data_IF_818271202949
#
_entry.id   IF_818271202949
#
_cell.length_a   1.000
_cell.length_b   1.000
_cell.length_c   1.000
_cell.angle_alpha   90.00
_cell.angle_beta   90.00
_cell.angle_gamma   90.00
#
_symmetry.space_group_name_H-M   'P 1'
#
loop_
_entity.id
_entity.type
_entity.pdbx_description
1 polymer ?
#
# COMPACT_ATOMS: atom_id res chain seq x y z
N UNK A 1 -5.59 29.13 -8.00
CA UNK A 1 -5.13 27.47 -8.08
C UNK A 1 -6.33 26.96 -8.22
N UNK A 2 -7.14 27.07 -7.70
CA UNK A 2 -8.18 26.10 -7.51
C UNK A 2 -8.91 25.39 -8.69
N UNK A 3 -8.56 26.07 -9.83
CA UNK A 3 -8.22 25.06 -11.26
C UNK A 3 -7.74 23.78 -11.68
N UNK A 4 -6.50 24.18 -11.08
CA UNK A 4 -5.46 23.02 -11.37
C UNK A 4 -6.14 21.78 -11.04
N UNK A 5 -7.05 22.02 -9.96
CA UNK A 5 -7.19 20.56 -9.05
C UNK A 5 -8.56 20.19 -9.36
N UNK A 6 -9.54 20.92 -10.50
CA UNK A 6 -10.70 20.64 -10.75
C UNK A 6 -10.56 19.27 -11.65
N UNK A 7 -11.92 18.53 -11.28
CA UNK A 7 -12.00 17.48 -11.40
C UNK A 7 -12.06 17.04 -13.15
N UNK A 8 -12.13 18.03 -13.90
CA UNK A 8 -12.02 18.12 -15.43
C UNK A 8 -10.26 18.12 -15.95
N UNK A 9 -9.58 18.30 -15.18
CA UNK A 9 -7.85 18.54 -15.79
C UNK A 9 -7.65 16.96 -15.81
N UNK A 10 -6.81 16.57 -16.45
CA UNK A 10 -6.05 15.11 -16.30
C UNK A 10 -4.86 15.45 -15.64
N UNK A 11 -4.31 14.38 -14.96
CA UNK A 11 -2.81 14.45 -13.93
C UNK A 11 -1.64 15.00 -14.90
N UNK A 12 -1.55 14.99 -16.68
CA UNK A 12 -0.88 15.59 -17.21
C UNK A 12 -0.15 17.23 -17.60
N UNK A 13 -2.09 17.04 -17.96
CA UNK A 13 -1.96 18.78 -18.05
C UNK A 13 -2.16 19.32 -16.65
N UNK A 14 -2.06 18.87 -15.59
CA UNK A 14 -2.28 19.65 -14.43
C UNK A 14 -1.11 20.04 -13.96
N UNK A 15 -0.06 19.22 -14.49
CA UNK A 15 1.67 18.92 -14.21
C UNK A 15 2.15 19.83 -14.71
N UNK A 16 1.88 19.71 -15.98
CA UNK A 16 1.91 20.92 -17.34
C UNK A 16 2.17 22.63 -16.83
N UNK A 17 0.83 22.55 -16.46
CA UNK A 17 0.23 23.96 -16.09
C UNK A 17 1.20 24.61 -14.56
N UNK A 18 1.28 23.94 -13.76
CA UNK A 18 1.99 24.47 -12.85
C UNK A 18 3.62 24.42 -13.15
N UNK A 19 4.22 23.22 -13.86
CA UNK A 19 5.63 23.36 -14.29
C UNK A 19 5.69 24.26 -15.08
N UNK A 20 5.10 25.10 -16.09
CA UNK A 20 5.27 26.67 -16.58
C UNK A 20 4.42 27.84 -15.65
N UNK A 21 3.78 27.97 -14.88
CA UNK A 21 4.21 28.71 -13.91
C UNK A 21 4.75 28.87 -12.80
N UNK A 22 5.43 28.10 -12.46
CA UNK A 22 7.16 27.96 -11.56
C UNK A 22 7.99 28.49 -12.41
N UNK A 23 8.30 28.03 -13.99
CA UNK A 23 9.07 28.58 -14.97
C UNK A 23 8.86 30.09 -15.20
N UNK A 24 8.08 30.64 -15.26
CA UNK A 24 7.31 32.39 -15.51
C UNK A 24 8.01 32.85 -14.26
N UNK A 25 7.62 32.13 -13.20
CA UNK A 25 7.92 33.03 -11.13
C UNK A 25 9.45 32.99 -11.68
N UNK A 26 10.13 31.59 -11.87
CA UNK A 26 11.82 31.62 -11.86
C UNK A 26 12.16 32.79 -12.92
N UNK A 27 11.69 33.19 -13.93
CA UNK A 27 12.05 34.60 -14.65
C UNK A 27 12.22 35.36 -14.25
N UNK A 28 10.82 36.07 -12.88
CA UNK A 28 10.79 36.93 -12.47
C UNK A 28 11.39 37.28 -11.17
N UNK A 29 12.24 36.69 -10.46
CA UNK A 29 12.86 36.59 -9.65
C UNK A 29 14.07 36.84 -10.06
N UNK A 30 14.29 36.13 -10.70
CA UNK A 30 16.10 36.45 -11.60
C UNK A 30 16.39 37.82 -12.22
N UNK A 31 15.01 38.81 -12.79
CA UNK A 31 15.17 39.83 -13.14
C UNK A 31 15.73 40.96 -11.84
N UNK A 32 14.64 40.43 -11.01
CA UNK A 32 14.53 41.51 -9.35
C UNK A 32 15.50 41.37 -7.90
N UNK A 33 16.72 39.90 -8.38
CA UNK A 33 17.94 39.87 -7.62
C UNK A 33 18.75 41.03 -6.83
N UNK A 34 18.35 42.55 -7.40
CA UNK A 34 19.72 43.29 -7.36
C UNK A 34 19.32 44.27 -6.60
N UNK A 35 17.77 44.38 -5.53
CA UNK A 35 17.74 45.14 -4.70
C UNK A 35 17.79 45.01 -3.17
N UNK A 36 18.58 45.54 -2.79
CA UNK A 36 18.94 45.75 -0.95
C UNK A 36 17.27 46.60 0.06
N UNK A 37 16.35 46.37 -0.82
CA UNK A 37 15.04 46.97 0.10
C UNK A 37 14.37 45.74 0.75
N UNK A 38 13.75 46.46 1.37
CA UNK A 38 12.36 46.19 2.02
C UNK A 38 11.26 45.56 0.98
N UNK A 39 11.02 44.12 0.88
CA UNK A 39 10.49 44.34 -0.64
C UNK A 39 9.20 44.49 -0.21
N UNK A 40 8.30 44.99 -1.28
CA UNK A 40 6.92 45.46 -1.94
C UNK A 40 5.99 44.73 -1.48
N UNK A 41 5.03 45.25 -1.27
CA UNK A 41 3.89 44.06 -0.91
C UNK A 41 3.25 43.23 -2.32
N UNK A 42 3.82 43.71 -3.33
CA UNK A 42 3.79 42.99 -4.64
C UNK A 42 4.92 42.04 -4.86
N UNK A 43 6.10 42.16 -4.79
CA UNK A 43 7.06 41.02 -3.97
C UNK A 43 6.71 40.19 -3.25
N UNK A 44 6.33 40.62 -1.78
CA UNK A 44 5.56 39.62 -1.32
C UNK A 44 4.39 38.58 -1.81
N UNK A 45 3.50 39.46 -2.21
CA UNK A 45 2.39 38.39 -3.06
C UNK A 45 2.99 37.55 -4.25
N UNK A 46 4.24 37.89 -4.67
CA UNK A 46 4.61 37.03 -6.10
C UNK A 46 5.06 35.95 -4.86
N UNK A 47 5.93 36.08 -3.74
CA UNK A 47 6.77 35.38 -2.96
C UNK A 47 5.71 33.94 -2.77
N UNK A 48 4.61 34.35 -1.93
CA UNK A 48 3.77 34.01 -1.35
C UNK A 48 2.66 33.01 -2.64
N UNK A 49 2.50 33.56 -3.57
CA UNK A 49 1.75 32.74 -4.88
C UNK A 49 3.52 31.98 -5.30
N UNK A 50 4.22 31.61 -5.17
CA UNK A 50 5.50 31.04 -5.88
C UNK A 50 5.48 29.88 -4.94
N UNK A 51 5.45 30.06 -3.52
CA UNK A 51 5.40 28.86 -2.67
C UNK A 51 4.23 27.85 -2.34
N UNK A 52 2.53 28.86 -3.14
CA UNK A 52 1.70 28.06 -3.33
C UNK A 52 1.64 26.81 -4.50
N UNK A 53 2.52 27.40 -5.65
CA UNK A 53 2.94 26.62 -6.69
C UNK A 53 3.56 25.97 -6.28
N UNK A 54 4.63 25.60 -5.22
CA UNK A 54 5.36 24.81 -5.25
C UNK A 54 4.67 23.51 -4.01
N UNK A 55 4.02 24.21 -3.33
CA UNK A 55 2.97 23.03 -2.85
C UNK A 55 2.05 22.38 -3.62
N UNK A 56 1.62 22.78 -4.46
CA UNK A 56 0.42 22.37 -5.30
C UNK A 56 1.42 20.85 -6.37
N UNK A 57 2.81 21.53 -6.60
CA UNK A 57 3.68 20.80 -7.40
C UNK A 57 3.99 19.73 -6.80
N UNK A 58 3.96 19.61 -5.74
CA UNK A 58 4.69 18.52 -4.33
C UNK A 58 3.03 17.70 -4.16
N UNK A 59 2.12 18.33 -4.16
CA UNK A 59 0.45 17.55 -4.42
C UNK A 59 0.33 17.11 -5.21
N UNK A 60 0.39 17.15 -6.37
CA UNK A 60 0.35 16.60 -7.72
C UNK A 60 1.27 15.46 -8.18
N UNK A 61 2.55 15.26 -7.36
CA UNK A 61 3.25 14.02 -7.56
C UNK A 61 2.69 13.26 -6.16
N UNK A 62 2.41 13.53 -5.47
CA UNK A 62 1.66 12.82 -4.49
C UNK A 62 0.11 11.77 -4.85
N UNK A 63 -0.44 12.67 -5.63
CA UNK A 63 -1.50 12.04 -6.54
C UNK A 63 -1.75 11.24 -7.72
N UNK A 64 -0.42 11.72 -8.26
CA UNK A 64 0.58 10.89 -9.38
C UNK A 64 0.51 9.21 -8.60
N UNK A 65 1.58 9.27 -7.78
CA UNK A 65 1.70 8.30 -6.89
C UNK A 65 0.86 7.26 -6.21
N UNK A 66 -0.44 8.10 -5.78
CA UNK A 66 -1.68 7.23 -4.96
C UNK A 66 -2.29 6.43 -6.27
N UNK A 67 -2.79 7.47 -7.51
CA UNK A 67 -2.96 6.76 -8.39
C UNK A 67 -2.58 5.64 -8.86
N UNK A 68 -0.84 5.26 -9.20
CA UNK A 68 -0.08 4.52 -9.58
C UNK A 68 -0.34 3.29 -8.38
N UNK A 69 -0.30 3.55 -7.44
CA UNK A 69 -0.37 2.40 -6.13
C UNK A 69 -2.55 1.92 -6.10
N UNK A 70 -3.08 2.57 -7.07
CA UNK A 70 -4.51 2.22 -7.30
C UNK A 70 -4.75 1.17 -8.14
N UNK A 71 -3.85 1.82 -9.74
CA UNK A 71 -3.80 1.16 -10.64
C UNK A 71 -3.18 -0.49 -10.28
N UNK A 72 -1.82 -0.36 -9.32
CA UNK A 72 -1.06 -1.39 -9.21
C UNK A 72 -2.12 -2.60 -8.73
N UNK A 73 -2.88 -1.60 -7.39
CA UNK A 73 -4.09 -3.06 -6.83
C UNK A 73 -5.28 -3.52 -7.94
N UNK A 74 -5.48 -2.32 -8.79
CA UNK A 74 -6.33 -3.42 -9.69
C UNK A 74 -6.36 -3.96 -10.31
N UNK A 75 -4.54 -4.46 -10.86
CA UNK A 75 -4.35 -4.99 -11.72
C UNK A 75 -4.13 -6.66 -11.21
N UNK A 76 -3.53 -6.02 -9.78
CA UNK A 76 -3.25 -7.08 -9.45
C UNK A 76 -4.28 -8.53 -8.49
N UNK A 77 -5.69 -7.70 -8.49
CA UNK A 77 -6.75 -8.01 -8.01
C UNK A 77 -7.28 -9.82 -8.56
N UNK A 78 -7.04 -9.79 -10.20
CA UNK A 78 -7.48 -11.28 -10.78
C UNK A 78 -6.18 -12.22 -10.65
N UNK A 79 -5.09 -11.64 -9.72
CA UNK A 79 -3.80 -12.67 -9.52
C UNK A 79 -4.18 -12.91 -8.17
N UNK A 80 -4.74 -12.27 -7.43
CA UNK A 80 -5.14 -12.81 -5.43
C UNK A 80 -6.48 -13.63 -5.98
N UNK A 81 -7.56 -13.58 -6.78
CA UNK A 81 -9.01 -14.15 -6.87
C UNK A 81 -8.34 -15.67 -7.54
N UNK A 82 -7.65 -15.39 -8.43
CA UNK A 82 -6.38 -17.02 -9.04
C UNK A 82 -5.75 -17.62 -7.77
N UNK A 83 -5.30 -17.26 -7.00
CA UNK A 83 -4.66 -17.91 -5.88
C UNK A 83 -5.63 -18.38 -4.59
N UNK A 84 -6.91 -17.57 -4.44
CA UNK A 84 -7.59 -18.13 -3.26
C UNK A 84 -8.28 -19.25 -4.06
N UNK A 85 -8.71 -19.04 -5.50
CA UNK A 85 -8.96 -20.29 -6.02
C UNK A 85 -7.87 -21.52 -5.96
N UNK A 86 -6.66 -21.24 -5.97
CA UNK A 86 -5.76 -22.48 -6.02
C UNK A 86 -5.96 -22.92 -4.48
N UNK A 87 -6.03 -21.66 -3.93
CA UNK A 87 -5.91 -22.49 -2.27
C UNK A 87 -7.20 -23.53 -1.94
N UNK A 88 -8.61 -23.16 -2.46
CA UNK A 88 -9.48 -23.92 -2.34
C UNK A 88 -9.26 -25.13 -2.75
N UNK A 89 -8.40 -25.24 -4.09
CA UNK A 89 -8.47 -26.41 -4.41
C UNK A 89 -7.74 -27.13 -3.74
N UNK A 90 -6.27 -26.85 -3.37
CA UNK A 90 -5.46 -27.13 -2.44
C UNK A 90 -5.77 -27.84 -0.99
N UNK A 91 -6.64 -27.10 -0.26
CA UNK A 91 -7.54 -27.66 0.89
C UNK A 91 -8.15 -28.89 0.38
N UNK A 92 -9.03 -28.41 -0.79
CA UNK A 92 -10.28 -29.53 -1.26
C UNK A 92 -9.34 -31.01 -1.31
N UNK A 93 -8.28 -31.08 -2.23
CA UNK A 93 -7.25 -31.97 -2.52
C UNK A 93 -6.67 -33.01 -1.18
N UNK A 94 -6.47 -32.26 0.06
CA UNK A 94 -5.52 -32.37 1.35
C UNK A 94 -6.87 -32.59 1.72
N UNK A 95 -7.90 -32.69 2.17
CA UNK A 95 -9.38 -33.14 2.71
C UNK A 95 -9.65 -34.60 2.02
N UNK A 96 -9.47 -34.76 0.50
CA UNK A 96 -9.86 -36.16 0.08
C UNK A 96 -8.39 -37.05 -0.02
N UNK A 97 -7.28 -36.56 0.51
CA UNK A 97 -6.33 -37.44 0.27
C UNK A 97 -6.57 -37.81 1.96
N UNK A 98 -6.66 -36.94 2.88
CA UNK A 98 -6.89 -37.59 4.09
C UNK A 98 -8.13 -38.46 4.66
N UNK A 99 -9.27 -38.18 4.18
CA UNK A 99 -9.79 -39.02 3.41
C UNK A 99 -10.09 -40.37 3.31
N UNK A 100 -8.99 -40.83 2.42
CA UNK A 100 -8.51 -41.78 1.69
C UNK A 100 -7.74 -42.66 2.20
N UNK A 101 -6.84 -41.81 3.39
CA UNK A 101 -5.48 -42.16 4.32
C UNK A 101 -6.39 -42.76 5.65
N UNK A 102 -7.48 -42.61 6.04
CA UNK A 102 -8.54 -42.77 7.33
C UNK A 102 -9.34 -43.80 6.64
N UNK A 103 -9.89 -43.64 5.82
CA UNK A 103 -10.72 -44.82 5.09
C UNK A 103 -10.28 -45.95 4.65
N UNK A 104 -9.16 -45.70 3.84
CA UNK A 104 -8.16 -47.13 3.55
C UNK A 104 -7.16 -47.96 4.13
N UNK A 105 -7.38 -48.07 5.17
CA UNK A 105 -6.24 -49.12 6.09
C UNK A 105 -6.86 -49.75 7.25
N UNK A 106 -8.22 -50.27 7.04
CA UNK A 106 -8.61 -51.40 7.34
C UNK A 106 -8.68 -52.83 7.09
N UNK A 107 -7.21 -52.75 6.78
CA UNK A 107 -7.07 -54.72 6.26
C UNK A 107 -5.84 -55.45 7.12
N UNK A 108 -5.84 -55.66 8.06
CA UNK A 108 -5.70 -56.49 8.41
C UNK A 108 -5.63 -56.58 10.54
N UNK A 109 -6.02 -57.28 11.39
CA UNK A 109 -5.52 -57.61 12.68
C UNK A 109 -4.50 -57.95 13.19
N UNK A 110 -3.73 -57.21 13.80
CA UNK A 110 -2.43 -58.12 14.07
C UNK A 110 -1.44 -56.87 15.42
N UNK A 111 -1.90 -57.09 16.25
CA UNK A 111 -0.52 -56.30 17.89
C UNK A 111 -1.52 -54.97 17.97
N UNK A 112 -2.25 -54.99 19.11
CA UNK A 112 -2.21 -53.81 19.81
C UNK A 112 -0.63 -53.63 20.57
N UNK A 113 -0.76 -52.54 20.36
CA UNK A 113 0.26 -51.89 21.06
C UNK A 113 0.75 -50.00 20.55
N UNK A 114 -0.62 -49.84 20.92
CA UNK A 114 -1.11 -47.83 20.83
C UNK A 114 0.22 -47.39 21.83
N UNK A 115 0.80 -47.21 21.49
CA UNK A 115 1.85 -45.90 21.79
C UNK A 115 1.99 -44.60 21.40
N UNK A 116 0.99 -43.47 21.81
CA UNK A 116 0.57 -42.40 21.07
C UNK A 116 1.68 -41.36 21.13
N UNK A 117 1.88 -41.28 20.11
CA UNK A 117 3.02 -40.27 19.15
C UNK A 117 2.86 -39.02 19.99
N UNK A 118 3.48 -38.41 21.09
CA UNK A 118 3.59 -36.95 21.38
C UNK A 118 3.99 -35.95 19.73
N UNK A 119 2.87 -35.75 18.80
CA UNK A 119 2.40 -34.83 18.37
C UNK A 119 3.18 -33.36 19.36
N UNK A 120 4.23 -32.83 19.29
CA UNK A 120 4.05 -31.52 19.86
C UNK A 120 3.03 -30.54 19.31
N UNK A 121 1.47 -30.68 19.48
CA UNK A 121 0.93 -29.59 19.86
C UNK A 121 1.34 -29.13 21.54
N UNK A 122 1.72 -28.07 21.16
CA UNK A 122 1.77 -26.98 22.42
C UNK A 122 0.08 -27.16 23.34
N UNK A 123 0.58 -27.17 24.97
CA UNK A 123 -0.78 -27.44 25.82
C UNK A 123 -1.27 -26.07 25.69
N UNK A 124 -2.51 -25.94 26.13
CA UNK A 124 -3.52 -24.88 26.32
C UNK A 124 -2.66 -24.03 27.42
N UNK A 125 -2.03 -24.83 28.49
CA UNK A 125 -1.50 -23.71 29.70
C UNK A 125 -0.54 -23.25 28.84
N UNK A 126 0.63 -23.49 28.09
CA UNK A 126 2.01 -23.02 27.32
C UNK A 126 1.78 -22.28 26.04
N UNK A 127 0.54 -21.82 25.81
CA UNK A 127 -0.29 -20.92 24.84
C UNK A 127 -0.47 -19.70 25.84
N UNK A 128 -1.39 -20.03 27.21
CA UNK A 128 -2.40 -18.89 27.54
C UNK A 128 -0.89 -18.29 28.30
N UNK A 129 0.19 -18.54 29.18
CA UNK A 129 1.86 -18.47 29.32
C UNK A 129 2.07 -17.10 28.23
N UNK A 130 2.17 -17.53 26.81
CA UNK A 130 2.68 -16.93 26.03
C UNK A 130 2.06 -15.79 25.78
N UNK A 131 0.68 -15.80 25.79
CA UNK A 131 -0.32 -14.60 25.61
C UNK A 131 -0.10 -13.57 26.56
N UNK A 132 0.03 -13.71 28.06
CA UNK A 132 0.11 -12.92 28.83
C UNK A 132 1.70 -12.29 29.17
N UNK A 133 2.70 -12.83 28.86
CA UNK A 133 3.72 -12.43 28.31
C UNK A 133 4.12 -11.35 27.21
N UNK A 134 3.10 -11.40 25.99
CA UNK A 134 2.96 -10.67 25.03
C UNK A 134 1.75 -9.44 25.13
N UNK A 135 1.24 -9.16 26.28
CA UNK A 135 0.60 -8.32 26.33
C UNK A 135 0.69 -7.32 27.52
N UNK A 136 2.31 -7.79 27.92
CA UNK A 136 3.15 -7.04 29.27
C UNK A 136 4.04 -6.40 29.04
N UNK A 137 4.43 -6.06 27.67
CA UNK A 137 5.48 -5.19 27.30
C UNK A 137 5.35 -3.83 26.86
#
# INVERSE_FOLDING_TARGET
>A
MACVLEPGVDQATADLIVQLQLEDAGCYFESSKSRTREPTDEELAFQLQNEELENVSQFLVDRRMAMSFAAAVQADGNILDDSVLEEDNAVKDRNIARRWTEDGCFLAPGDHQAHPEESTTLDNETLDKLQILYMSG
#
